data_IF_381797537854
#
_entry.id   IF_381797537854
#
_cell.length_a   1.000
_cell.length_b   1.000
_cell.length_c   1.000
_cell.angle_alpha   90.00
_cell.angle_beta   90.00
_cell.angle_gamma   90.00
#
_symmetry.space_group_name_H-M   'P 1'
#
loop_
_entity.id
_entity.type
_entity.pdbx_description
1 polymer ?
#
# COMPACT_ATOMS: atom_id res chain seq x y z
N UNK A 1 10.71 -52.21 -15.26
CA UNK A 1 9.36 -52.30 -14.86
C UNK A 1 8.81 -51.20 -15.08
N UNK A 2 7.78 -51.36 -15.27
CA UNK A 2 6.47 -50.41 -15.50
C UNK A 2 5.36 -50.60 -14.40
N UNK A 3 5.30 -49.75 -13.38
CA UNK A 3 4.13 -49.57 -12.66
C UNK A 3 3.21 -48.01 -12.81
N UNK A 4 2.26 -48.29 -12.79
CA UNK A 4 1.05 -46.66 -13.67
C UNK A 4 0.71 -46.50 -12.55
N UNK A 5 0.01 -45.13 -13.29
CA UNK A 5 -0.56 -44.41 -12.22
C UNK A 5 -1.73 -44.54 -11.00
N UNK A 6 -1.91 -43.79 -9.90
CA UNK A 6 -2.73 -43.73 -9.04
C UNK A 6 -3.16 -42.59 -9.44
N UNK A 7 -4.51 -41.65 -9.68
CA UNK A 7 -5.18 -41.07 -9.14
C UNK A 7 -6.42 -41.69 -8.17
N UNK A 8 -5.83 -40.67 -7.08
CA UNK A 8 -7.12 -41.22 -6.13
C UNK A 8 -6.93 -39.76 -5.20
N UNK A 9 -8.32 -39.10 -5.51
CA UNK A 9 -9.27 -38.84 -4.26
C UNK A 9 -8.86 -38.10 -3.12
N UNK A 10 -9.24 -36.36 -3.83
CA UNK A 10 -11.11 -36.24 -3.24
C UNK A 10 -10.93 -35.95 -1.32
N UNK A 11 -10.24 -34.66 -0.95
CA UNK A 11 -10.76 -34.46 0.41
C UNK A 11 -11.58 -33.13 0.10
N UNK A 12 -12.76 -34.17 0.33
CA UNK A 12 -14.35 -32.87 1.09
C UNK A 12 -14.43 -33.62 1.94
N UNK A 13 -13.67 -33.14 3.22
CA UNK A 13 -14.01 -32.55 4.78
C UNK A 13 -13.84 -31.61 5.28
N UNK A 14 -14.98 -30.94 5.95
CA UNK A 14 -15.13 -29.61 6.58
C UNK A 14 -14.27 -29.71 7.09
N UNK A 15 -13.24 -28.39 7.42
CA UNK A 15 -12.56 -28.14 8.10
C UNK A 15 -12.56 -26.02 8.27
N UNK A 16 -14.24 -26.01 8.62
CA UNK A 16 -14.29 -24.73 9.11
C UNK A 16 -14.39 -23.23 7.80
N UNK A 17 -15.48 -23.30 7.08
CA UNK A 17 -15.59 -22.12 5.85
C UNK A 17 -15.38 -20.52 6.94
N UNK A 18 -14.15 -20.58 7.38
CA UNK A 18 -13.79 -19.18 7.97
C UNK A 18 -13.07 -18.17 6.50
N UNK A 19 -13.66 -18.30 5.37
CA UNK A 19 -13.59 -17.03 4.07
C UNK A 19 -13.73 -16.07 5.11
N UNK A 20 -13.40 -15.03 5.66
CA UNK A 20 -13.20 -14.00 5.70
C UNK A 20 -12.25 -13.38 5.05
N UNK A 21 -13.10 -12.86 4.23
CA UNK A 21 -12.19 -12.14 2.65
C UNK A 21 -12.58 -10.68 3.48
N UNK A 22 -11.50 -10.56 4.08
CA UNK A 22 -11.27 -9.27 4.70
C UNK A 22 -10.96 -8.71 4.13
N UNK A 23 -11.53 -7.76 3.02
CA UNK A 23 -11.75 -6.81 2.61
C UNK A 23 -10.68 -5.69 3.16
N UNK A 24 -9.57 -5.85 3.36
CA UNK A 24 -8.37 -4.01 3.45
C UNK A 24 -8.97 -3.95 2.72
N UNK A 25 -9.86 -3.11 2.28
CA UNK A 25 -10.05 -1.49 1.36
C UNK A 25 -9.13 -1.05 2.69
N UNK A 26 -8.09 -0.73 2.54
CA UNK A 26 -7.51 -0.08 3.81
C UNK A 26 -7.91 1.54 3.39
N UNK A 27 -8.85 1.76 3.81
CA UNK A 27 -9.02 3.53 4.20
C UNK A 27 -7.67 4.05 4.87
N UNK A 28 -6.46 3.98 3.90
CA UNK A 28 -5.28 4.95 3.33
C UNK A 28 -6.65 6.06 3.11
N UNK A 29 -6.40 7.15 3.95
CA UNK A 29 -7.46 8.32 3.93
C UNK A 29 -6.58 8.96 2.80
N UNK A 30 -7.27 9.32 1.93
CA UNK A 30 -6.86 9.62 0.59
C UNK A 30 -5.48 11.16 0.93
N UNK A 31 -5.91 11.59 1.92
CA UNK A 31 -5.35 12.46 2.61
C UNK A 31 -4.10 11.95 3.33
N UNK A 32 -3.41 10.84 4.09
CA UNK A 32 -2.30 9.89 4.26
C UNK A 32 -1.69 9.66 2.90
N UNK A 33 -2.09 8.99 1.65
CA UNK A 33 -1.29 8.41 0.87
C UNK A 33 -0.93 9.99 0.07
N UNK A 34 -1.80 10.88 0.36
CA UNK A 34 -1.19 11.78 -0.32
C UNK A 34 -0.34 12.78 0.08
N UNK A 35 -0.08 12.45 2.03
CA UNK A 35 1.25 13.47 2.59
C UNK A 35 2.19 12.65 2.50
N UNK A 36 2.19 11.40 2.14
CA UNK A 36 3.19 10.25 1.67
C UNK A 36 4.13 10.46 0.56
N UNK A 37 3.13 10.90 -0.56
CA UNK A 37 3.87 11.43 -2.05
C UNK A 37 4.46 12.81 -1.44
N UNK A 38 3.81 13.63 -0.84
CA UNK A 38 4.41 15.23 -0.66
C UNK A 38 6.11 14.58 0.44
N UNK A 39 5.98 14.00 1.43
CA UNK A 39 7.03 14.00 1.61
C UNK A 39 8.40 12.74 1.06
N UNK A 40 7.69 12.22 0.16
CA UNK A 40 8.51 11.53 -1.22
C UNK A 40 9.25 12.76 -1.96
N UNK A 41 8.33 13.79 -2.67
CA UNK A 41 8.80 14.87 -3.07
C UNK A 41 9.88 15.57 -2.45
N UNK A 42 9.87 16.09 -1.21
CA UNK A 42 10.15 16.59 -0.60
C UNK A 42 12.37 15.79 -0.50
N UNK A 43 12.02 14.48 0.24
CA UNK A 43 13.12 13.54 0.08
C UNK A 43 13.48 13.47 -1.19
N UNK A 44 12.88 13.84 -2.34
CA UNK A 44 13.73 13.70 -3.82
C UNK A 44 14.45 15.01 -4.10
N UNK A 45 13.60 16.50 -3.31
CA UNK A 45 14.03 17.54 -3.64
C UNK A 45 15.49 18.21 -3.28
N UNK A 46 15.45 17.15 -1.65
CA UNK A 46 16.89 17.38 -0.59
C UNK A 46 17.73 16.48 -1.44
N UNK A 47 17.82 15.40 -1.71
CA UNK A 47 18.67 14.86 -2.37
C UNK A 47 19.34 14.98 -3.96
N UNK A 48 18.58 16.23 -4.70
CA UNK A 48 18.63 16.19 -6.00
C UNK A 48 19.90 18.01 -5.31
N UNK A 49 20.10 17.90 -3.97
CA UNK A 49 20.73 19.49 -3.75
C UNK A 49 20.10 20.77 -3.64
N UNK A 50 19.04 20.77 -3.91
CA UNK A 50 18.03 21.15 -3.20
C UNK A 50 17.85 22.31 -2.13
N UNK A 51 18.19 23.63 -2.06
CA UNK A 51 17.86 24.46 -0.71
C UNK A 51 16.82 24.05 -0.03
N UNK A 52 17.48 23.80 1.33
CA UNK A 52 16.54 22.92 2.59
C UNK A 52 15.13 23.67 2.32
N UNK A 53 15.03 24.70 2.60
CA UNK A 53 14.16 25.86 2.65
C UNK A 53 12.69 26.08 1.43
N UNK A 54 13.49 25.73 -0.03
CA UNK A 54 12.88 25.85 -0.76
C UNK A 54 11.81 23.77 -0.75
N UNK A 55 12.57 22.97 -0.90
CA UNK A 55 11.86 21.89 -0.41
C UNK A 55 10.78 22.03 0.66
N UNK A 56 11.54 23.03 1.64
CA UNK A 56 10.37 22.59 2.55
C UNK A 56 9.26 23.56 2.78
N UNK A 57 9.08 24.80 1.28
CA UNK A 57 7.97 25.65 1.01
C UNK A 57 7.08 24.23 0.19
N UNK A 58 7.62 23.54 -0.53
CA UNK A 58 7.05 22.95 -1.91
C UNK A 58 6.56 21.94 -1.12
N UNK A 59 7.01 21.27 0.06
CA UNK A 59 5.98 20.25 0.57
C UNK A 59 5.12 20.80 1.64
N UNK A 60 5.27 22.00 1.54
CA UNK A 60 4.28 23.02 2.78
C UNK A 60 2.85 22.43 1.91
N UNK A 61 3.18 23.30 0.56
CA UNK A 61 2.20 23.58 -0.46
C UNK A 61 1.82 22.31 -0.75
N UNK A 62 2.53 21.10 -0.94
CA UNK A 62 1.53 20.05 -1.12
C UNK A 62 0.90 19.40 -0.11
N UNK A 63 1.27 19.61 0.73
CA UNK A 63 0.54 18.85 1.89
C UNK A 63 -0.97 20.09 2.29
N UNK A 64 -0.82 21.48 2.43
CA UNK A 64 -2.55 22.05 1.66
C UNK A 64 -3.29 21.72 0.70
N UNK A 65 -2.45 21.02 -0.82
CA UNK A 65 -3.45 20.66 -1.47
C UNK A 65 -4.21 19.24 -1.14
N UNK A 66 -3.13 18.46 -0.15
CA UNK A 66 -4.02 17.05 0.30
C UNK A 66 -5.35 17.42 1.33
N UNK A 67 -5.40 18.55 1.79
CA UNK A 67 -6.92 19.52 2.58
C UNK A 67 -6.38 18.53 4.14
N UNK A 68 -7.69 18.46 4.93
CA UNK A 68 -7.42 17.83 6.11
C UNK A 68 -7.96 16.59 6.29
N UNK A 69 -7.20 15.97 7.40
CA UNK A 69 -7.60 14.94 7.59
C UNK A 69 -9.34 14.76 8.21
N UNK A 70 -10.55 13.89 7.87
CA UNK A 70 -11.69 13.62 7.92
C UNK A 70 -12.03 13.04 8.89
#
# INVERSE_FOLDING_TARGET
>A
MKVKNAKSAFFLGLGLSFSLTINAQALTSSWEECLIDCLQRKQICLNAGVDPSLCERNMTSCRWGCGTPQ
#
